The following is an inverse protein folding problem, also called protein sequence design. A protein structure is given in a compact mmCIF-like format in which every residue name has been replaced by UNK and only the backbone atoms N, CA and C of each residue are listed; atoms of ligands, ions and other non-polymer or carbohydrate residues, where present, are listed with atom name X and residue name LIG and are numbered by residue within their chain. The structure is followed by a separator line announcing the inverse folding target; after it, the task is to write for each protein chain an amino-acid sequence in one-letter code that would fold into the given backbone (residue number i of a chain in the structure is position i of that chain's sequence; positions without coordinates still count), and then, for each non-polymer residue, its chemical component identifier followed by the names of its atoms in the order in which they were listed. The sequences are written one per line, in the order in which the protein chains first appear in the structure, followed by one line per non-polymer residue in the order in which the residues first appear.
data_IF_245704386691
#
_entry.id   IF_245704386691
#
_cell.length_a   1.000
_cell.length_b   1.000
_cell.length_c   1.000
_cell.angle_alpha   90.00
_cell.angle_beta   90.00
_cell.angle_gamma   90.00
#
_symmetry.space_group_name_H-M   'P 1'
#
loop_
_entity.id
_entity.type
_entity.pdbx_description
1 polymer ?
#
# COMPACT_ATOMS: atom_id res chain seq x y z
N UNK A 1 -23.70 1.20 -27.13
CA UNK A 1 -24.26 0.46 -26.44
C UNK A 1 -23.14 -0.61 -25.77
N UNK A 2 -22.44 -0.66 -26.53
CA UNK A 2 -21.25 -2.17 -25.83
C UNK A 2 -20.21 -1.37 -25.42
N UNK A 3 -19.94 -0.17 -25.23
CA UNK A 3 -19.15 0.43 -24.24
C UNK A 3 -19.89 0.73 -23.09
N UNK A 4 -20.89 0.90 -22.68
CA UNK A 4 -21.91 1.35 -21.79
C UNK A 4 -21.92 0.03 -20.97
N UNK A 5 -22.23 -1.09 -21.54
CA UNK A 5 -22.20 -2.81 -21.06
C UNK A 5 -21.06 -2.68 -20.20
N UNK A 6 -20.12 -2.89 -20.57
CA UNK A 6 -18.74 -2.90 -20.57
C UNK A 6 -18.44 -2.42 -19.38
N UNK A 7 -18.39 -0.86 -18.87
CA UNK A 7 -18.37 -0.58 -18.01
C UNK A 7 -19.35 -1.07 -16.80
N UNK A 8 -20.45 -0.83 -16.88
CA UNK A 8 -21.40 -1.29 -15.78
C UNK A 8 -20.80 -2.81 -15.82
N UNK A 9 -20.65 -3.99 -16.24
CA UNK A 9 -20.15 -4.67 -15.82
C UNK A 9 -18.67 -4.85 -15.01
N UNK A 10 -17.61 -3.94 -15.93
CA UNK A 10 -16.41 -3.47 -14.90
C UNK A 10 -16.18 -3.20 -13.57
N UNK A 11 -17.56 -2.61 -12.83
CA UNK A 11 -17.66 -1.56 -11.81
C UNK A 11 -18.49 -2.47 -10.99
N UNK A 12 -19.38 -3.75 -11.64
CA UNK A 12 -19.97 -4.66 -10.88
C UNK A 12 -19.20 -5.63 -10.62
N UNK A 13 -18.38 -6.10 -11.02
CA UNK A 13 -17.28 -6.76 -10.99
C UNK A 13 -16.34 -6.49 -9.97
N UNK A 14 -16.01 -4.92 -9.55
CA UNK A 14 -15.02 -4.21 -8.89
C UNK A 14 -15.93 -4.33 -7.29
N UNK A 15 -17.37 -4.24 -7.22
CA UNK A 15 -18.03 -3.86 -6.19
C UNK A 15 -18.45 -5.40 -5.92
N UNK A 16 -18.25 -6.58 -6.67
CA UNK A 16 -18.36 -7.72 -5.64
C UNK A 16 -17.08 -8.34 -5.30
N UNK A 17 -16.03 -7.74 -5.91
CA UNK A 17 -14.17 -8.47 -5.37
C UNK A 17 -13.91 -7.85 -4.47
N UNK A 18 -14.66 -6.49 -3.69
CA UNK A 18 -14.85 -5.41 -2.73
C UNK A 18 -15.46 -6.55 -1.71
N UNK A 19 -17.19 -6.77 -1.91
CA UNK A 19 -17.63 -7.43 -0.92
C UNK A 19 -17.23 -8.32 -0.35
N UNK A 20 -17.63 -9.80 -1.43
CA UNK A 20 -16.13 -11.08 -1.23
C UNK A 20 -15.33 -10.61 -0.40
N UNK A 21 -14.25 -9.64 -0.55
CA UNK A 21 -13.05 -9.72 0.35
C UNK A 21 -13.49 -9.36 1.59
N UNK A 22 -14.63 -8.77 2.26
CA UNK A 22 -15.13 -7.96 3.32
C UNK A 22 -15.41 -9.39 4.31
N UNK A 23 -16.14 -9.85 3.22
CA UNK A 23 -16.76 -11.53 3.74
C UNK A 23 -15.76 -12.29 3.72
N UNK A 24 -14.49 -11.94 3.59
CA UNK A 24 -13.40 -13.02 3.48
C UNK A 24 -13.90 -14.08 2.54
N UNK A 25 -13.97 -14.05 1.68
CA UNK A 25 -14.59 -14.92 0.59
C UNK A 25 -13.69 -14.69 -0.84
N UNK A 26 -12.03 -14.98 -0.28
CA UNK A 26 -10.94 -14.53 -1.13
C UNK A 26 -10.88 -15.60 -2.67
N UNK A 27 -11.24 -16.49 -2.62
CA UNK A 27 -11.71 -17.27 -3.72
C UNK A 27 -12.31 -16.59 -4.85
N UNK A 28 -13.54 -15.77 -4.45
CA UNK A 28 -14.55 -15.02 -5.38
C UNK A 28 -14.25 -14.46 -5.81
N UNK A 29 -13.38 -13.33 -4.93
CA UNK A 29 -12.93 -11.90 -5.06
C UNK A 29 -11.57 -12.00 -6.05
N UNK A 30 -11.16 -13.07 -5.91
CA UNK A 30 -10.07 -13.59 -6.77
C UNK A 30 -9.85 -13.61 -8.24
N UNK A 31 -11.23 -14.46 -8.19
CA UNK A 31 -11.79 -14.76 -9.43
C UNK A 31 -12.91 -13.39 -10.41
N UNK A 32 -12.99 -12.71 -9.30
CA UNK A 32 -13.42 -11.09 -10.03
C UNK A 32 -12.49 -10.25 -10.47
N UNK A 33 -11.19 -10.27 -9.84
CA UNK A 33 -9.68 -9.44 -10.20
C UNK A 33 -9.59 -10.03 -11.38
N UNK A 34 -9.63 -11.17 -11.18
CA UNK A 34 -8.53 -11.80 -12.77
C UNK A 34 -9.94 -11.53 -14.00
N UNK A 35 -10.96 -11.67 -13.86
CA UNK A 35 -12.14 -11.60 -14.65
C UNK A 35 -11.92 -10.30 -15.41
N UNK A 36 -11.91 -9.34 -14.29
CA UNK A 36 -11.58 -7.88 -15.15
C UNK A 36 -10.19 -7.50 -15.51
N UNK A 37 -9.30 -8.42 -15.05
CA UNK A 37 -7.99 -8.16 -16.07
C UNK A 37 -8.03 -8.69 -17.04
N UNK A 38 -8.37 -10.01 -17.55
CA UNK A 38 -9.08 -10.63 -18.76
C UNK A 38 -9.57 -9.77 -19.69
N UNK A 39 -10.89 -8.68 -19.07
CA UNK A 39 -11.82 -7.94 -19.90
C UNK A 39 -10.60 -6.66 -19.95
N UNK A 40 -9.56 -5.68 -19.03
CA UNK A 40 -8.89 -5.09 -19.28
C UNK A 40 -7.60 -5.00 -18.58
N UNK A 41 -6.30 -5.94 -19.33
CA UNK A 41 -5.54 -6.52 -18.51
C UNK A 41 -4.43 -5.65 -18.06
N UNK A 42 -4.17 -4.39 -18.47
CA UNK A 42 -3.63 -3.24 -18.20
C UNK A 42 -4.56 -2.47 -16.72
N UNK A 43 -5.30 -2.97 -16.11
CA UNK A 43 -6.00 -2.23 -15.34
C UNK A 43 -5.46 -2.53 -13.69
N UNK A 44 -4.64 -1.04 -13.56
CA UNK A 44 -4.12 -0.65 -12.50
C UNK A 44 -4.89 -1.06 -11.23
N UNK A 45 -6.11 -0.83 -10.94
CA UNK A 45 -6.94 -1.26 -9.43
C UNK A 45 -7.02 -2.26 -9.54
N UNK A 46 -7.43 -3.46 -10.42
CA UNK A 46 -7.55 -5.34 -10.67
C UNK A 46 -6.43 -5.56 -10.11
N UNK A 47 -5.13 -5.39 -10.77
CA UNK A 47 -3.71 -5.61 -10.52
C UNK A 47 -3.70 -5.49 -9.17
N UNK A 48 -4.09 -4.25 -8.64
CA UNK A 48 -3.59 -3.73 -7.07
C UNK A 48 -4.45 -4.48 -6.17
N UNK A 49 -5.53 -4.53 -6.42
CA UNK A 49 -6.89 -5.54 -5.73
C UNK A 49 -6.29 -6.97 -5.46
N UNK A 50 -5.67 -7.68 -6.76
CA UNK A 50 -5.02 -8.80 -6.56
C UNK A 50 -4.02 -9.38 -5.96
N UNK A 51 -3.43 -8.27 -6.16
CA UNK A 51 -2.19 -8.46 -5.08
C UNK A 51 -2.15 -8.24 -4.01
N UNK A 52 -2.94 -7.47 -3.75
CA UNK A 52 -3.05 -7.48 -1.65
C UNK A 52 -4.09 -8.37 -1.13
N UNK A 53 -5.12 -8.94 -2.12
CA UNK A 53 -6.08 -9.99 -1.62
C UNK A 53 -4.95 -11.34 -1.64
N UNK A 54 -4.19 -11.29 -2.71
CA UNK A 54 -3.23 -12.55 -2.18
C UNK A 54 -2.48 -12.41 -1.18
N UNK A 55 -1.97 -11.20 -0.65
CA UNK A 55 -1.25 -11.09 0.36
C UNK A 55 -2.35 -11.74 1.64
N UNK A 56 -3.62 -11.06 1.85
CA UNK A 56 -4.47 -11.22 2.87
C UNK A 56 -4.79 -12.95 2.62
N UNK A 57 -5.01 -13.67 1.51
CA UNK A 57 -5.26 -14.89 1.83
C UNK A 57 -3.51 -15.94 1.73
N UNK A 58 -2.51 -14.89 2.02
CA UNK A 58 -1.27 -16.27 2.64
C UNK A 58 -0.27 -16.65 1.19
N UNK A 59 -1.06 -15.72 0.13
CA UNK A 59 -0.47 -16.10 -1.23
C UNK A 59 0.42 -15.53 -1.84
N UNK A 60 1.66 -15.15 -0.66
CA UNK A 60 2.35 -14.36 -0.44
C UNK A 60 3.68 -14.20 -1.79
N UNK A 61 3.84 -15.47 -2.46
CA UNK A 61 4.56 -15.49 -3.64
C UNK A 61 4.17 -14.66 -4.94
N UNK A 62 2.56 -14.78 -5.00
CA UNK A 62 2.12 -14.68 -6.44
C UNK A 62 1.77 -12.68 -5.55
N UNK A 63 1.40 -12.56 -4.11
CA UNK A 63 1.26 -10.86 -3.86
C UNK A 63 2.43 -10.14 -4.72
N UNK A 64 3.27 -10.87 -4.23
CA UNK A 64 4.76 -9.94 -4.33
C UNK A 64 5.27 -9.78 -5.70
N UNK A 65 5.42 -11.47 -6.48
CA UNK A 65 5.09 -10.65 -7.99
C UNK A 65 4.23 -10.11 -8.85
N UNK A 66 3.02 -10.48 -8.19
CA UNK A 66 1.87 -9.05 -8.92
C UNK A 66 2.15 -7.30 -8.76
N UNK A 67 2.68 -7.07 -7.29
CA UNK A 67 3.23 -5.87 -6.94
C UNK A 67 4.40 -5.68 -7.38
N UNK A 68 5.51 -6.31 -7.51
CA UNK A 68 6.77 -6.29 -8.49
C UNK A 68 6.32 -5.61 -10.13
N UNK A 69 5.35 -6.78 -10.65
CA UNK A 69 4.85 -6.06 -11.75
C UNK A 69 4.00 -5.18 -12.36
N UNK A 70 3.32 -4.46 -11.63
CA UNK A 70 2.78 -3.61 -11.26
C UNK A 70 3.58 -2.33 -10.85
N UNK A 71 4.97 -2.16 -10.07
CA UNK A 71 5.69 -1.25 -10.26
C UNK A 71 6.53 -1.17 -11.73
N UNK A 72 6.54 -2.24 -12.27
CA UNK A 72 7.62 -2.08 -13.40
C UNK A 72 6.81 -1.40 -14.44
N UNK A 73 5.17 -1.79 -14.63
CA UNK A 73 4.13 -1.30 -15.63
C UNK A 73 4.36 0.52 -15.21
N UNK A 74 4.06 0.48 -13.52
CA UNK A 74 4.04 1.64 -13.05
C UNK A 74 4.78 2.50 -12.07
N UNK A 75 5.94 2.51 -12.79
CA UNK A 75 7.07 3.08 -11.86
C UNK A 75 6.76 4.39 -10.94
N UNK A 76 5.90 5.39 -11.62
CA UNK A 76 5.88 6.41 -10.91
C UNK A 76 4.63 5.97 -9.79
N UNK A 77 4.27 5.38 -9.44
CA UNK A 77 2.89 5.00 -8.91
C UNK A 77 3.20 4.99 -7.32
N UNK A 78 2.99 6.09 -6.60
CA UNK A 78 3.40 6.33 -5.43
C UNK A 78 2.59 4.96 -4.23
N UNK A 79 0.99 4.79 -4.92
CA UNK A 79 0.04 3.94 -4.35
C UNK A 79 0.92 2.31 -4.33
N UNK A 80 1.75 1.50 -5.55
CA UNK A 80 2.10 0.47 -5.57
C UNK A 80 3.45 0.31 -4.89
N UNK A 81 4.14 1.27 -4.52
CA UNK A 81 5.57 1.40 -3.60
C UNK A 81 5.22 1.16 -2.08
N UNK A 82 4.03 2.25 -1.99
CA UNK A 82 3.47 1.98 -0.35
C UNK A 82 2.79 0.59 -0.60
N UNK A 83 2.24 0.11 -1.34
CA UNK A 83 1.74 -1.22 -1.38
C UNK A 83 2.59 -2.30 -0.73
N UNK A 84 3.82 -2.39 -1.77
CA UNK A 84 4.96 -3.20 -1.57
C UNK A 84 5.61 -3.03 -0.18
N UNK A 85 5.30 -1.67 0.79
CA UNK A 85 6.19 -1.39 1.60
C UNK A 85 5.43 -1.99 2.94
N UNK A 86 3.86 -1.54 2.67
CA UNK A 86 3.16 -2.62 3.64
C UNK A 86 3.41 -4.33 3.46
N UNK A 87 3.32 -4.94 2.86
CA UNK A 87 3.93 -6.45 2.82
C UNK A 87 5.40 -6.33 3.04
N UNK A 88 6.45 -5.73 2.85
CA UNK A 88 7.66 -5.72 3.74
C UNK A 88 7.60 -5.76 4.80
N UNK A 89 6.75 -4.36 5.22
CA UNK A 89 6.65 -4.06 6.92
C UNK A 89 5.96 -5.54 7.32
N UNK A 90 4.69 -6.25 6.88
CA UNK A 90 4.23 -7.48 7.65
C UNK A 90 5.29 -8.82 7.37
N UNK A 91 5.84 -8.67 6.97
CA UNK A 91 7.08 -9.75 6.49
C UNK A 91 8.39 -9.64 7.35
N UNK A 92 8.40 -8.19 8.01
CA UNK A 92 9.73 -8.22 8.60
C UNK A 92 10.98 -7.70 8.26
N UNK A 93 10.77 -7.48 6.93
CA UNK A 93 11.31 -6.57 5.94
C UNK A 93 12.03 -5.08 6.14
N UNK A 94 12.26 -5.03 7.19
CA UNK A 94 11.94 -3.33 7.81
C UNK A 94 13.12 -2.59 6.87
N UNK A 95 14.12 -2.33 6.78
CA UNK A 95 14.96 -1.58 5.45
C UNK A 95 14.22 -1.37 3.96
N UNK A 96 13.80 -2.46 3.11
CA UNK A 96 13.00 -2.64 2.19
C UNK A 96 11.55 -1.71 2.50
N UNK A 97 10.65 -2.05 3.09
CA UNK A 97 9.41 -1.39 3.74
C UNK A 97 9.80 0.39 3.85
N UNK A 98 11.11 0.83 4.53
CA UNK A 98 11.75 1.94 4.58
C UNK A 98 12.03 2.52 2.98
N UNK A 99 12.77 1.89 2.02
CA UNK A 99 13.01 2.17 0.81
C UNK A 99 11.93 3.05 -0.16
N UNK A 100 10.72 1.48 -0.26
CA UNK A 100 9.55 1.86 -0.46
C UNK A 100 8.44 2.73 -0.33
N UNK A 101 8.32 2.96 1.55
CA UNK A 101 7.65 4.04 1.99
C UNK A 101 8.70 5.44 1.12
N UNK A 102 9.50 5.37 1.37
CA UNK A 102 10.86 6.46 0.86
C UNK A 102 10.49 6.91 -0.68
N UNK A 103 10.25 5.85 -1.67
CA UNK A 103 9.84 5.98 -2.94
C UNK A 103 8.45 6.84 -3.30
N UNK A 104 7.54 6.25 -2.43
CA UNK A 104 5.85 6.30 -1.89
C UNK A 104 6.07 8.24 -2.20
N UNK A 105 6.63 8.44 -0.65
CA UNK A 105 7.29 9.69 -0.62
C UNK A 105 7.59 10.97 -1.25
N UNK A 106 8.16 10.21 -2.10
CA UNK A 106 8.99 11.04 -3.13
C UNK A 106 7.91 11.56 -4.40
N UNK A 107 7.60 10.28 -4.71
CA UNK A 107 6.40 10.49 -5.95
C UNK A 107 5.21 11.49 -5.72
N UNK A 108 4.45 11.04 -4.23
CA UNK A 108 3.58 11.86 -4.14
C UNK A 108 3.76 12.61 -2.13
N UNK A 109 4.32 13.81 -2.02
CA UNK A 109 4.43 14.24 -1.03
C UNK A 109 3.76 14.88 -0.19
N UNK A 110 2.29 14.79 -0.30
CA UNK A 110 1.40 15.27 0.45
C UNK A 110 0.81 14.42 0.90
N UNK A 111 1.00 12.91 1.12
CA UNK A 111 0.28 11.87 1.22
C UNK A 111 1.07 11.97 2.84
N UNK A 112 0.16 11.90 4.06
CA UNK A 112 0.82 12.41 5.38
C UNK A 112 0.94 10.78 5.61
N UNK A 113 -0.29 9.86 5.11
CA UNK A 113 0.41 8.65 5.29
C UNK A 113 1.79 7.34 5.47
N UNK A 114 2.25 7.72 4.20
CA UNK A 114 3.54 7.23 3.77
C UNK A 114 4.31 7.53 4.37
N UNK A 115 4.31 9.13 5.56
CA UNK A 115 5.61 9.80 6.08
C UNK A 115 5.34 9.47 7.46
N UNK A 116 3.97 8.95 8.05
CA UNK A 116 3.94 7.87 9.41
C UNK A 116 4.32 6.95 9.34
N UNK A 117 3.80 5.73 8.43
CA UNK A 117 4.46 4.65 7.92
C UNK A 117 6.03 4.36 7.97
N UNK A 118 6.95 5.35 7.34
CA UNK A 118 8.30 5.54 7.06
C UNK A 118 8.73 6.10 8.58
N UNK A 119 8.38 7.15 8.68
CA UNK A 119 8.92 7.28 10.31
C UNK A 119 9.06 6.27 11.27
N UNK A 120 7.39 5.46 11.31
CA UNK A 120 7.16 3.90 12.40
C UNK A 120 7.97 3.08 12.25
N UNK A 121 8.45 2.95 10.83
CA UNK A 121 9.64 2.03 10.44
C UNK A 121 11.10 2.51 10.65
N UNK A 122 11.36 3.77 10.49
CA UNK A 122 12.54 4.33 11.17
C UNK A 122 12.79 4.20 12.82
N UNK A 123 11.56 4.05 13.44
CA UNK A 123 11.65 4.24 15.07
C UNK A 123 11.92 2.71 15.23
N UNK A 124 11.42 2.27 14.66
CA UNK A 124 11.55 0.33 14.94
C UNK A 124 13.19 -0.12 14.62
N UNK A 125 13.69 0.47 13.81
CA UNK A 125 14.86 0.05 13.18
C UNK A 125 16.03 1.34 14.07
N UNK A 126 16.01 1.88 14.77
CA UNK A 126 16.66 2.68 16.02
C UNK A 126 16.72 4.01 15.29
N UNK A 127 16.69 4.40 14.13
CA UNK A 127 17.00 5.17 12.97
C UNK A 127 16.38 6.79 13.55
N UNK A 128 16.63 7.40 14.44
CA UNK A 128 16.00 8.53 15.26
C UNK A 128 16.04 9.66 14.62
N UNK A 129 17.42 10.41 13.81
CA UNK A 129 17.46 11.36 13.29
C UNK A 129 16.96 11.50 12.39
N UNK A 130 16.37 10.25 11.57
CA UNK A 130 15.78 9.97 10.38
C UNK A 130 14.52 10.22 10.52
N UNK A 131 13.96 9.75 11.86
CA UNK A 131 12.23 9.26 11.85
C UNK A 131 11.94 10.87 13.00
N UNK A 132 12.97 11.85 13.70
CA UNK A 132 12.68 13.09 13.77
C UNK A 132 12.07 13.91 12.46
N UNK A 133 13.05 13.67 11.50
CA UNK A 133 13.38 14.91 10.22
C UNK A 133 11.03 14.32 9.46
N UNK A 134 11.10 13.20 9.30
CA UNK A 134 9.46 12.84 9.18
C UNK A 134 8.40 13.27 10.47
N UNK A 135 8.67 13.29 11.41
CA UNK A 135 7.84 14.04 12.26
C UNK A 135 7.78 15.48 12.23
N UNK A 136 9.19 15.95 11.93
CA UNK A 136 8.52 17.52 11.73
C UNK A 136 8.02 17.99 10.82
N UNK A 137 8.34 16.90 9.27
CA UNK A 137 7.24 17.25 7.92
C UNK A 137 5.89 17.40 8.37
N UNK A 138 5.35 16.29 9.15
CA UNK A 138 4.28 16.00 9.41
C UNK A 138 3.71 17.35 9.84
N UNK A 139 4.38 17.43 11.18
CA UNK A 139 4.12 18.32 11.76
C UNK A 139 3.91 19.77 10.59
N UNK A 140 4.90 19.99 9.99
CA UNK A 140 4.53 21.25 8.71
C UNK A 140 3.76 20.79 7.46
N UNK A 141 3.47 19.58 7.46
CA UNK A 141 1.91 18.98 6.75
C UNK A 141 0.31 19.17 7.46
N UNK A 142 0.84 19.70 8.66
CA UNK A 142 -0.60 20.28 9.39
C UNK A 142 -0.95 19.15 10.63
N UNK A 143 0.04 18.29 10.32
CA UNK A 143 -0.28 17.13 11.86
C UNK A 143 -0.32 17.62 13.29
N UNK A 144 -1.29 17.52 13.96
CA UNK A 144 -0.51 18.39 15.84
C UNK A 144 0.01 17.47 16.26
N UNK A 145 0.72 18.40 16.85
CA UNK A 145 2.15 17.85 17.96
C UNK A 145 1.02 16.79 18.54
N UNK A 146 -0.44 17.19 19.91
CA UNK A 146 -1.01 15.37 20.37
C UNK A 146 -0.88 14.22 19.66
N UNK A 147 -0.86 14.29 17.95
CA UNK A 147 -1.48 12.89 17.50
C UNK A 147 0.07 12.56 17.52
N UNK A 148 1.35 13.18 17.42
CA UNK A 148 2.24 12.70 17.31
C UNK A 148 3.47 12.52 18.73
N UNK A 149 2.34 12.55 19.82
CA UNK A 149 2.91 12.49 20.85
C UNK A 149 3.64 10.63 21.35
N UNK A 150 2.73 9.90 20.87
CA UNK A 150 3.51 8.24 20.63
C UNK A 150 4.58 8.14 20.45
N UNK A 151 4.66 9.04 19.09
CA UNK A 151 6.07 8.68 18.31
C UNK A 151 7.45 9.46 19.13
N UNK A 152 6.89 10.42 19.19
CA UNK A 152 8.12 11.26 20.35
C UNK A 152 8.78 10.30 21.38
N UNK A 153 7.32 9.94 22.21
CA UNK A 153 8.08 9.18 23.27
C UNK A 153 8.59 7.84 23.12
N UNK A 154 8.60 7.08 21.86
CA UNK A 154 8.97 5.75 21.80
C UNK A 154 10.37 6.09 21.05
N UNK A 155 11.05 7.70 20.30
CA UNK A 155 12.05 7.77 19.99
C UNK A 155 12.87 8.55 21.68
N UNK A 156 12.29 8.79 22.65
CA UNK A 156 13.06 9.04 24.03
C UNK A 156 13.45 8.25 24.88
N UNK A 157 12.56 7.06 24.38
CA UNK A 157 13.30 5.49 25.26
C UNK A 157 14.62 5.46 24.91
N UNK A 158 15.43 4.93 26.19
CA UNK A 158 16.65 3.91 25.98
C UNK A 158 16.44 2.89 25.79
N UNK A 159 16.90 2.56 24.19
CA UNK A 159 16.91 0.96 24.26
C UNK A 159 18.26 0.55 25.53
#
# INVERSE_FOLDING_TARGET
KVLFLNQTNIAGLFYRAFVNEKLKRYNFARLDYQNLLVLVPGNFQAQLGLALLNEKDQHLTEAYDGINSLIEQYPDSAVAYAARGGMEKERGMLDLAVYDYGEAMRLDSTCQDYVVNHADLLISLGRKSEAYDDLRRLQKMGVKSGQLQDFFARLRRKK
#
